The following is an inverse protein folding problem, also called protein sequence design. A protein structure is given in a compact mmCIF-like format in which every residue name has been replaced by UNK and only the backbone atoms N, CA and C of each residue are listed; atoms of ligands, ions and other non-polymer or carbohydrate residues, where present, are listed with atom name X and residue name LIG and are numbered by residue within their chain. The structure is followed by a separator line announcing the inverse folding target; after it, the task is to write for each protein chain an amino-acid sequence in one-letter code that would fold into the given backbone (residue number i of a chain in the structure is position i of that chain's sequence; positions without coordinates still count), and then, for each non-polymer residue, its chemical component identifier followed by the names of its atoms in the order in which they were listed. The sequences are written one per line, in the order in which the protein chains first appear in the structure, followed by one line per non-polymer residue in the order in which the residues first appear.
data_IF_548954094237
#
_entry.id   IF_548954094237
#
_cell.length_a   1.000
_cell.length_b   1.000
_cell.length_c   1.000
_cell.angle_alpha   90.00
_cell.angle_beta   90.00
_cell.angle_gamma   90.00
#
_symmetry.space_group_name_H-M   'P 1'
#
loop_
_entity.id
_entity.type
_entity.pdbx_description
1 polymer ?
#
# COMPACT_ATOMS: atom_id res chain seq x y z
N UNK A 1 48.04 -64.92 72.92
CA UNK A 1 47.57 -64.45 74.61
C UNK A 1 47.00 -63.60 75.11
N UNK A 2 46.12 -63.99 76.29
CA UNK A 2 44.67 -63.48 76.18
C UNK A 2 44.85 -61.70 76.18
N UNK A 3 46.18 -61.11 76.35
CA UNK A 3 45.86 -59.50 76.08
C UNK A 3 46.02 -58.82 74.95
N UNK A 4 46.71 -59.71 73.82
CA UNK A 4 46.31 -59.63 72.32
C UNK A 4 45.03 -59.48 72.00
N UNK A 5 43.94 -60.76 72.41
CA UNK A 5 42.70 -60.52 72.25
C UNK A 5 41.56 -59.65 72.65
N UNK A 6 41.88 -59.30 73.74
CA UNK A 6 41.42 -58.52 74.21
C UNK A 6 41.25 -57.04 73.83
N UNK A 7 42.27 -56.86 73.06
CA UNK A 7 43.06 -55.53 72.67
C UNK A 7 42.62 -55.38 71.14
N UNK A 8 42.15 -56.58 70.49
CA UNK A 8 41.95 -56.96 69.30
C UNK A 8 39.97 -56.47 69.45
N UNK A 9 39.33 -57.31 70.36
CA UNK A 9 38.52 -56.64 70.92
C UNK A 9 37.77 -55.35 70.98
N UNK A 10 38.75 -54.84 71.86
CA UNK A 10 38.55 -53.11 71.88
C UNK A 10 38.27 -52.30 70.63
N UNK A 11 39.55 -52.79 69.80
CA UNK A 11 39.91 -52.00 68.48
C UNK A 11 38.57 -52.29 67.46
N UNK A 12 37.93 -53.31 67.29
CA UNK A 12 37.20 -53.74 66.75
C UNK A 12 35.63 -53.59 67.06
N UNK A 13 35.44 -52.80 68.10
CA UNK A 13 34.52 -52.33 68.98
C UNK A 13 34.48 -50.79 68.71
N UNK A 14 35.44 -50.12 68.64
CA UNK A 14 35.78 -48.53 67.73
C UNK A 14 35.65 -48.56 66.40
N UNK A 15 35.88 -49.45 65.90
CA UNK A 15 35.95 -49.51 64.23
C UNK A 15 34.81 -49.97 64.09
N UNK A 16 33.81 -50.58 64.43
CA UNK A 16 32.22 -50.98 64.03
C UNK A 16 31.83 -49.21 64.82
N UNK A 17 32.02 -48.64 65.65
CA UNK A 17 31.41 -47.25 65.84
C UNK A 17 31.78 -46.60 65.13
N UNK A 18 32.94 -46.31 64.44
CA UNK A 18 33.43 -45.51 63.82
C UNK A 18 32.38 -45.11 62.30
N UNK A 19 32.62 -47.23 61.72
CA UNK A 19 31.81 -47.38 60.74
C UNK A 19 30.61 -46.78 60.82
N UNK A 20 29.96 -47.09 61.99
CA UNK A 20 28.33 -46.43 62.23
C UNK A 20 28.06 -45.26 61.99
N UNK A 21 29.37 -44.33 62.37
CA UNK A 21 29.43 -42.97 61.95
C UNK A 21 29.24 -42.44 60.85
N UNK A 22 30.45 -43.16 59.85
CA UNK A 22 30.61 -42.62 58.67
C UNK A 22 29.24 -43.41 57.88
N UNK A 23 28.40 -44.06 57.83
CA UNK A 23 27.45 -44.26 57.72
C UNK A 23 26.25 -43.50 57.20
N UNK A 24 26.09 -43.25 58.84
CA UNK A 24 25.48 -42.30 59.24
C UNK A 24 25.73 -40.92 58.69
N UNK A 25 26.54 -40.60 58.42
CA UNK A 25 26.99 -39.03 57.79
C UNK A 25 26.77 -39.21 56.54
N UNK A 26 27.17 -40.24 55.60
CA UNK A 26 26.98 -40.63 54.34
C UNK A 26 25.21 -40.45 53.95
N UNK A 27 24.98 -41.16 54.85
CA UNK A 27 22.97 -40.83 54.68
C UNK A 27 22.66 -39.51 55.08
N UNK A 28 23.15 -38.96 56.08
CA UNK A 28 22.83 -37.36 56.05
C UNK A 28 23.17 -36.49 55.27
N UNK A 29 24.23 -36.86 54.25
CA UNK A 29 25.17 -35.79 53.05
C UNK A 29 24.04 -36.38 51.83
N UNK A 30 23.98 -37.40 51.11
CA UNK A 30 22.65 -37.72 50.36
C UNK A 30 21.59 -37.37 50.74
N UNK A 31 21.01 -37.34 51.55
CA UNK A 31 19.59 -37.08 52.20
C UNK A 31 19.50 -35.43 52.23
N UNK A 32 20.07 -34.54 52.42
CA UNK A 32 20.78 -32.93 51.94
C UNK A 32 21.15 -32.55 50.62
N UNK A 33 21.83 -33.26 49.83
CA UNK A 33 22.06 -33.47 48.44
C UNK A 33 20.60 -33.33 48.05
N UNK A 34 19.80 -34.59 48.23
CA UNK A 34 18.50 -34.37 47.71
C UNK A 34 17.39 -33.64 47.90
N UNK A 35 17.58 -32.92 49.22
CA UNK A 35 16.78 -31.93 49.75
C UNK A 35 17.48 -30.51 48.82
N UNK A 36 18.55 -29.99 48.46
CA UNK A 36 18.95 -29.30 48.14
C UNK A 36 18.75 -29.09 46.53
N UNK A 37 19.06 -30.24 45.91
CA UNK A 37 18.19 -30.78 44.56
C UNK A 37 17.00 -30.16 44.37
N UNK A 38 16.15 -30.85 44.97
CA UNK A 38 14.52 -30.77 44.83
C UNK A 38 14.10 -29.05 45.47
N UNK A 39 15.03 -28.86 45.60
CA UNK A 39 14.86 -26.86 46.35
C UNK A 39 14.99 -26.27 44.98
N UNK A 40 16.62 -26.52 44.39
CA UNK A 40 16.37 -25.71 43.40
C UNK A 40 16.07 -26.14 42.35
N UNK A 41 15.34 -27.80 41.84
CA UNK A 41 14.10 -27.75 41.10
C UNK A 41 12.92 -26.72 41.25
N UNK A 42 12.49 -27.14 42.41
CA UNK A 42 10.95 -25.93 42.92
C UNK A 42 11.46 -25.01 42.43
N UNK A 43 12.94 -24.00 42.86
CA UNK A 43 13.02 -22.53 42.50
C UNK A 43 13.20 -22.45 41.27
N UNK A 44 13.62 -23.22 39.76
CA UNK A 44 13.73 -23.27 38.24
C UNK A 44 12.30 -23.82 37.99
N UNK A 45 11.33 -24.36 38.45
CA UNK A 45 10.29 -24.70 37.88
C UNK A 45 9.06 -23.31 38.11
N UNK A 46 8.87 -22.56 39.47
CA UNK A 46 8.54 -21.16 39.47
C UNK A 46 9.04 -20.11 38.72
N UNK A 47 10.81 -19.85 38.77
CA UNK A 47 10.85 -19.10 37.63
C UNK A 47 10.27 -18.92 35.89
N UNK A 48 10.15 -20.34 35.59
CA UNK A 48 9.94 -20.90 34.53
C UNK A 48 8.55 -20.35 34.10
N UNK A 49 7.57 -20.42 35.21
CA UNK A 49 5.85 -20.43 35.84
C UNK A 49 5.79 -19.07 35.50
N UNK A 50 6.37 -18.15 36.00
CA UNK A 50 6.65 -16.77 35.60
C UNK A 50 6.89 -16.43 34.47
N UNK A 51 8.14 -16.56 34.09
CA UNK A 51 8.24 -16.07 32.35
C UNK A 51 7.18 -16.85 31.38
N UNK A 52 6.26 -17.91 31.84
CA UNK A 52 5.57 -18.33 30.76
C UNK A 52 4.27 -17.63 30.80
N UNK A 53 3.96 -17.11 32.44
CA UNK A 53 3.04 -15.82 32.33
C UNK A 53 3.41 -15.11 31.77
N UNK A 54 4.47 -13.93 32.08
CA UNK A 54 4.77 -13.08 31.49
C UNK A 54 4.95 -13.21 29.91
N UNK A 55 5.19 -13.87 29.07
CA UNK A 55 5.54 -14.43 27.51
C UNK A 55 3.64 -14.69 27.00
N UNK A 56 2.78 -14.97 28.05
CA UNK A 56 1.31 -15.26 28.05
C UNK A 56 0.66 -13.80 27.77
N UNK A 57 1.12 -12.74 28.96
CA UNK A 57 0.66 -11.46 28.64
C UNK A 57 1.33 -10.63 27.75
N UNK A 58 2.18 -10.62 27.51
CA UNK A 58 2.77 -9.86 26.29
C UNK A 58 2.04 -10.43 24.84
N UNK A 59 2.01 -11.83 25.11
CA UNK A 59 1.03 -12.59 23.64
C UNK A 59 -0.40 -11.39 23.37
N UNK A 60 -0.54 -11.76 24.52
CA UNK A 60 -2.46 -10.97 24.76
C UNK A 60 -2.36 -9.43 24.24
N UNK A 61 -1.41 -9.01 24.85
CA UNK A 61 -1.15 -7.21 24.21
C UNK A 61 -0.82 -7.06 23.11
N UNK A 62 0.11 -8.15 22.42
CA UNK A 62 0.75 -8.24 20.73
C UNK A 62 -0.54 -7.82 19.96
N UNK A 63 -0.90 -9.34 20.24
CA UNK A 63 -2.36 -9.79 19.54
C UNK A 63 -3.28 -8.82 19.63
N UNK A 64 -3.39 -7.60 21.16
CA UNK A 64 -4.72 -6.97 20.87
C UNK A 64 -3.71 -5.26 19.78
N UNK A 65 -2.84 -5.31 20.21
CA UNK A 65 -1.93 -4.08 19.47
C UNK A 65 -2.38 -3.81 17.81
N UNK A 66 -1.83 -5.64 17.43
CA UNK A 66 -1.93 -5.98 16.31
C UNK A 66 -3.56 -5.69 15.19
N UNK A 67 -4.37 -5.87 16.41
CA UNK A 67 -6.13 -6.08 15.80
C UNK A 67 -6.31 -4.84 15.84
N UNK A 68 -5.95 -3.61 16.44
CA UNK A 68 -6.05 -2.39 16.42
C UNK A 68 -5.54 -1.61 15.48
N UNK A 69 -4.22 -1.76 15.43
CA UNK A 69 -3.32 -1.71 13.92
C UNK A 69 -3.71 -1.99 12.75
N UNK A 70 -4.43 -3.41 12.25
CA UNK A 70 -5.39 -4.32 11.53
C UNK A 70 -6.36 -3.22 10.93
N UNK A 71 -7.32 -2.38 12.43
CA UNK A 71 -8.65 -2.40 12.17
C UNK A 71 -8.56 -0.20 11.48
N UNK A 72 -7.56 -0.05 12.38
CA UNK A 72 -6.82 1.32 11.53
C UNK A 72 -6.66 1.58 10.21
N UNK A 73 -6.16 0.73 9.73
CA UNK A 73 -5.22 0.53 8.40
C UNK A 73 -6.33 0.15 7.57
N UNK A 74 -7.70 -0.57 7.78
CA UNK A 74 -8.69 -1.27 7.35
C UNK A 74 -9.64 0.55 7.26
N UNK A 75 -9.31 1.46 7.75
CA UNK A 75 -10.42 2.09 8.01
C UNK A 75 -9.76 3.50 7.25
N UNK A 76 -8.46 3.59 7.18
CA UNK A 76 -7.91 4.56 6.30
C UNK A 76 -7.63 4.00 4.85
N UNK A 77 -7.34 2.71 4.35
CA UNK A 77 -8.09 2.08 3.17
C UNK A 77 -8.85 2.33 2.82
N UNK A 78 -10.13 2.26 3.53
CA UNK A 78 -11.36 2.50 2.92
C UNK A 78 -11.95 3.67 2.80
N UNK A 79 -11.35 4.84 3.80
CA UNK A 79 -11.47 6.08 3.60
C UNK A 79 -10.47 6.87 2.26
N UNK A 80 -9.67 5.95 1.96
CA UNK A 80 -9.06 6.39 0.65
C UNK A 80 -9.33 6.00 -0.38
N UNK A 81 -10.03 4.68 -0.51
CA UNK A 81 -11.02 4.11 -1.78
C UNK A 81 -11.96 5.03 -1.93
N UNK A 82 -13.33 5.34 -1.01
CA UNK A 82 -13.88 6.64 -0.91
C UNK A 82 -13.55 7.66 -1.99
N UNK A 83 -12.16 8.36 -1.07
CA UNK A 83 -11.87 9.42 -1.83
C UNK A 83 -11.42 9.95 -3.12
N UNK A 84 -10.97 8.03 -3.45
CA UNK A 84 -10.31 8.28 -4.95
C UNK A 84 -11.27 7.77 -5.75
N UNK A 85 -12.42 7.17 -5.24
CA UNK A 85 -14.21 7.47 -6.29
C UNK A 85 -14.60 8.17 -5.73
N UNK A 86 -14.81 8.87 -5.20
CA UNK A 86 -15.28 10.43 -5.46
C UNK A 86 -14.20 11.46 -6.46
N UNK A 87 -13.47 11.45 -6.27
CA UNK A 87 -12.45 12.18 -7.18
C UNK A 87 -12.55 11.90 -8.76
N UNK A 88 -12.75 10.70 -8.94
CA UNK A 88 -12.88 9.99 -10.32
C UNK A 88 -14.52 10.73 -10.47
N UNK A 89 -15.44 10.33 -9.55
CA UNK A 89 -16.94 10.53 -9.97
C UNK A 89 -16.65 12.08 -10.43
N UNK A 90 -16.35 13.05 -9.31
CA UNK A 90 -16.11 14.46 -10.29
C UNK A 90 -15.47 14.73 -11.01
N UNK A 91 -14.24 14.18 -12.06
CA UNK A 91 -13.49 14.16 -12.54
C UNK A 91 -14.62 13.96 -14.08
N UNK A 92 -15.52 12.93 -14.02
CA UNK A 92 -16.68 12.07 -14.81
C UNK A 92 -17.44 13.12 -15.30
N UNK A 93 -18.12 13.65 -14.29
CA UNK A 93 -19.34 14.73 -14.13
C UNK A 93 -18.73 16.07 -14.98
N UNK A 94 -17.72 16.28 -14.35
CA UNK A 94 -16.81 17.43 -15.18
C UNK A 94 -16.56 17.36 -17.01
N UNK A 95 -15.86 16.20 -17.21
CA UNK A 95 -15.84 15.38 -18.75
C UNK A 95 -17.00 15.51 -19.33
N UNK A 96 -18.10 14.99 -18.59
CA UNK A 96 -19.62 14.88 -19.32
C UNK A 96 -20.71 16.32 -19.50
N UNK A 97 -20.07 17.25 -18.28
CA UNK A 97 -20.14 18.82 -18.56
C UNK A 97 -19.05 19.34 -19.82
N UNK A 98 -18.26 19.44 -19.88
CA UNK A 98 -17.36 19.65 -20.98
C UNK A 98 -17.95 19.05 -22.11
N UNK A 99 -18.41 17.99 -22.62
CA UNK A 99 -18.81 17.60 -23.56
C UNK A 99 -20.07 18.58 -24.21
N UNK A 100 -21.15 18.34 -23.12
CA UNK A 100 -22.22 18.81 -22.99
C UNK A 100 -22.14 20.50 -23.51
N UNK A 101 -21.20 20.99 -22.82
CA UNK A 101 -21.14 22.65 -23.64
C UNK A 101 -20.21 23.25 -24.86
N UNK A 102 -19.35 21.85 -24.99
CA UNK A 102 -18.66 22.13 -26.60
C UNK A 102 -19.67 21.35 -27.64
N UNK A 103 -20.76 20.83 -26.96
CA UNK A 103 -21.32 20.41 -28.61
C UNK A 103 -22.65 21.28 -28.42
N UNK A 104 -22.66 22.45 -27.54
CA UNK A 104 -23.96 23.38 -27.66
C UNK A 104 -23.73 24.73 -27.87
N UNK A 105 -22.63 24.94 -28.36
CA UNK A 105 -22.23 26.68 -27.63
C UNK A 105 -20.67 27.15 -28.39
N UNK A 106 -20.27 27.97 -29.21
CA UNK A 106 -19.84 28.56 -29.46
C UNK A 106 -19.07 29.60 -28.76
N UNK A 107 -19.43 30.06 -27.71
CA UNK A 107 -18.93 30.94 -26.83
C UNK A 107 -17.32 30.86 -26.15
N UNK A 108 -16.48 31.38 -26.40
CA UNK A 108 -15.06 30.75 -25.34
C UNK A 108 -15.33 31.42 -23.83
N UNK A 109 -15.93 30.83 -23.09
CA UNK A 109 -15.52 31.16 -21.76
C UNK A 109 -14.18 30.46 -21.42
N UNK A 110 -12.59 30.94 -21.92
CA UNK A 110 -11.39 30.53 -21.14
C UNK A 110 -11.11 31.10 -20.24
N UNK A 111 -12.24 30.89 -18.81
CA UNK A 111 -11.57 30.33 -17.48
C UNK A 111 -11.21 29.38 -16.69
N UNK A 112 -9.73 28.98 -16.39
CA UNK A 112 -9.77 27.49 -15.79
C UNK A 112 -9.15 26.69 -16.33
N UNK A 113 -8.14 26.87 -17.31
CA UNK A 113 -7.97 25.30 -18.28
C UNK A 113 -7.05 24.49 -17.90
N UNK A 114 -7.22 23.86 -17.02
CA UNK A 114 -6.03 22.68 -16.59
C UNK A 114 -6.23 21.43 -17.55
N UNK A 115 -5.22 20.83 -17.45
CA UNK A 115 -5.20 19.93 -18.80
C UNK A 115 -5.88 18.81 -17.95
N UNK A 116 -7.05 17.87 -18.61
CA UNK A 116 -6.94 16.69 -18.19
C UNK A 116 -6.46 16.13 -17.72
N UNK A 117 -6.85 15.17 -15.86
CA UNK A 117 -5.55 14.22 -15.52
C UNK A 117 -6.01 12.75 -16.18
N UNK A 118 -6.38 12.99 -17.13
CA UNK A 118 -6.26 11.53 -18.75
C UNK A 118 -6.56 11.84 -19.24
N UNK A 119 -6.20 11.36 -20.26
CA UNK A 119 -6.16 12.07 -21.85
C UNK A 119 -7.14 11.45 -22.34
N UNK A 120 -8.14 12.07 -22.77
CA UNK A 120 -9.66 11.28 -23.68
C UNK A 120 -8.85 10.51 -24.95
N UNK A 121 -9.76 10.00 -25.47
CA UNK A 121 -9.18 9.12 -27.21
C UNK A 121 -10.80 9.39 -27.39
N UNK A 122 -10.92 9.65 -28.83
CA UNK A 122 -11.98 9.68 -29.82
C UNK A 122 -12.22 8.10 -30.57
N UNK A 123 -13.03 7.44 -30.17
CA UNK A 123 -12.40 6.15 -31.08
C UNK A 123 -13.25 6.11 -32.52
N UNK A 124 -14.29 6.91 -32.74
CA UNK A 124 -14.37 7.34 -33.95
C UNK A 124 -13.60 7.99 -35.09
N UNK A 125 -12.68 8.77 -34.00
CA UNK A 125 -12.23 9.94 -35.07
C UNK A 125 -10.74 9.40 -35.23
N UNK A 126 -9.99 8.08 -34.38
CA UNK A 126 -9.21 7.57 -33.58
C UNK A 126 -7.96 8.71 -33.25
N UNK A 127 -8.05 10.21 -32.80
CA UNK A 127 -7.60 11.14 -32.06
C UNK A 127 -7.44 11.16 -30.52
N UNK A 128 -6.38 11.37 -29.97
CA UNK A 128 -6.23 11.48 -28.87
C UNK A 128 -6.06 13.24 -28.31
N UNK A 129 -6.90 13.67 -27.41
CA UNK A 129 -7.60 14.74 -26.67
C UNK A 129 -6.68 14.92 -26.11
N UNK A 130 -5.88 16.02 -25.01
CA UNK A 130 -4.98 16.42 -24.36
C UNK A 130 -5.65 17.30 -23.28
N UNK A 131 -6.72 17.94 -23.88
CA UNK A 131 -7.17 19.40 -23.02
C UNK A 131 -8.53 19.79 -23.63
N UNK A 132 -9.18 20.29 -22.90
CA UNK A 132 -10.34 20.88 -23.16
C UNK A 132 -10.99 21.83 -24.55
N UNK A 133 -10.05 23.10 -24.67
CA UNK A 133 -9.51 23.00 -25.82
C UNK A 133 -9.55 22.30 -27.08
N UNK A 134 -8.53 21.12 -27.09
CA UNK A 134 -8.48 20.07 -27.73
C UNK A 134 -10.20 19.56 -28.47
N UNK A 135 -10.26 18.95 -27.69
CA UNK A 135 -11.83 19.00 -27.37
C UNK A 135 -12.76 19.19 -28.12
N UNK A 136 -13.00 21.14 -27.28
CA UNK A 136 -14.16 21.62 -28.32
C UNK A 136 -13.51 21.84 -29.86
N UNK A 137 -12.13 22.14 -30.19
CA UNK A 137 -11.91 22.15 -31.52
C UNK A 137 -12.24 20.80 -32.12
N UNK A 138 -12.19 19.70 -31.46
CA UNK A 138 -12.21 17.90 -31.93
C UNK A 138 -13.55 17.81 -32.71
N UNK A 139 -14.77 18.35 -31.51
CA UNK A 139 -16.34 18.36 -31.46
C UNK A 139 -16.76 19.20 -32.84
N UNK A 140 -16.32 20.47 -32.79
CA UNK A 140 -16.57 21.36 -34.32
C UNK A 140 -15.55 20.86 -35.45
N UNK A 141 -14.91 19.66 -35.54
CA UNK A 141 -14.35 19.82 -36.83
C UNK A 141 -14.44 18.73 -37.64
N UNK A 142 -13.99 19.18 -38.69
CA UNK A 142 -14.93 18.48 -40.01
C UNK A 142 -14.92 17.02 -40.19
N UNK A 143 -14.08 15.92 -39.69
CA UNK A 143 -13.82 14.52 -39.65
C UNK A 143 -15.06 14.07 -38.33
N UNK A 144 -14.57 14.88 -37.14
CA UNK A 144 -15.96 14.46 -36.52
C UNK A 144 -17.68 14.39 -36.90
N UNK A 145 -17.96 15.69 -37.41
CA UNK A 145 -19.02 15.80 -37.68
C UNK A 145 -19.32 14.58 -39.24
N UNK A 146 -18.52 14.14 -39.70
CA UNK A 146 -18.25 13.15 -40.93
C UNK A 146 -18.30 12.00 -40.24
N UNK A 147 -18.25 11.85 -39.16
CA UNK A 147 -18.39 10.58 -38.62
C UNK A 147 -19.59 10.14 -38.01
N UNK A 148 -20.13 11.58 -37.30
CA UNK A 148 -21.34 11.65 -36.75
C UNK A 148 -23.00 11.32 -37.44
N UNK A 149 -22.37 12.25 -38.74
CA UNK A 149 -23.36 11.80 -39.84
C UNK A 149 -23.07 10.08 -40.48
N UNK A 150 -22.12 9.89 -40.54
CA UNK A 150 -22.17 8.11 -41.08
C UNK A 150 -22.69 7.40 -39.98
N UNK A 151 -22.42 7.55 -38.23
CA UNK A 151 -23.19 7.12 -37.89
C UNK A 151 -24.79 7.51 -37.52
N UNK A 152 -25.33 8.02 -38.39
CA UNK A 152 -26.65 8.64 -38.54
C UNK A 152 -26.97 7.98 -39.63
N UNK A 153 -26.87 7.05 -40.39
CA UNK A 153 -26.98 6.93 -41.75
C UNK A 153 -26.88 7.94 -42.88
N UNK A 154 -25.76 8.72 -43.24
CA UNK A 154 -26.24 10.14 -43.61
C UNK A 154 -27.13 10.81 -43.26
N UNK A 155 -28.66 11.08 -42.37
CA UNK A 155 -28.90 11.30 -41.66
C UNK A 155 -28.39 12.33 -40.48
N UNK A 156 -28.71 14.04 -40.69
CA UNK A 156 -28.25 14.68 -39.47
C UNK A 156 -28.99 14.10 -38.12
N UNK A 157 -28.37 14.01 -37.10
CA UNK A 157 -28.92 13.88 -36.16
C UNK A 157 -28.99 14.52 -35.22
N UNK A 158 -30.54 14.61 -34.38
CA UNK A 158 -30.88 15.52 -33.19
C UNK A 158 -29.50 15.65 -32.68
N UNK A 159 -29.13 17.24 -31.78
CA UNK A 159 -27.97 17.13 -30.95
C UNK A 159 -28.31 16.53 -29.45
N UNK A 160 -29.58 15.92 -28.98
CA UNK A 160 -29.28 15.06 -27.93
C UNK A 160 -28.63 13.70 -28.74
N UNK A 161 -28.63 13.30 -29.48
CA UNK A 161 -27.90 12.16 -30.64
C UNK A 161 -26.86 12.38 -30.84
N UNK A 162 -26.60 13.56 -31.03
CA UNK A 162 -24.96 13.70 -31.14
C UNK A 162 -23.87 14.17 -29.77
N UNK A 163 -24.61 14.40 -28.54
CA UNK A 163 -24.69 14.47 -27.84
C UNK A 163 -24.25 13.09 -27.10
N UNK A 164 -24.84 12.09 -27.24
CA UNK A 164 -24.78 10.74 -26.79
C UNK A 164 -23.85 10.02 -27.26
N UNK A 165 -23.29 10.04 -28.90
CA UNK A 165 -22.69 9.73 -29.67
C UNK A 165 -21.46 10.02 -29.18
N UNK A 166 -21.14 11.26 -28.51
CA UNK A 166 -19.77 12.30 -28.03
C UNK A 166 -19.30 11.24 -26.67
N UNK A 167 -20.06 11.15 -26.24
CA UNK A 167 -19.84 10.50 -24.77
C UNK A 167 -19.76 9.07 -24.98
N UNK A 168 -20.25 8.05 -25.75
CA UNK A 168 -20.11 7.21 -26.28
C UNK A 168 -18.63 6.56 -26.84
N UNK A 169 -17.91 7.49 -27.77
CA UNK A 169 -17.16 7.76 -28.60
C UNK A 169 -15.53 8.23 -27.73
N UNK A 170 -16.00 9.10 -26.89
CA UNK A 170 -14.99 9.65 -26.53
C UNK A 170 -14.90 8.80 -25.07
N UNK A 171 -13.33 8.51 -24.59
CA UNK A 171 -13.42 7.28 -23.86
C UNK A 171 -11.91 7.74 -23.45
N UNK A 172 -11.66 7.25 -22.00
CA UNK A 172 -9.90 7.98 -21.20
C UNK A 172 -9.15 6.95 -22.62
N UNK A 173 -7.99 7.62 -22.84
CA UNK A 173 -6.99 7.10 -23.90
C UNK A 173 -6.03 5.74 -23.11
N UNK A 174 -5.92 4.64 -23.75
CA UNK A 174 -5.45 3.54 -23.56
C UNK A 174 -3.76 4.08 -22.84
N UNK A 175 -3.21 3.09 -22.32
CA UNK A 175 -1.90 3.23 -21.56
C UNK A 175 -1.01 3.57 -22.62
N UNK A 176 -1.29 2.85 -23.94
CA UNK A 176 -0.10 2.43 -24.73
C UNK A 176 0.01 3.29 -25.89
N UNK A 177 -1.36 4.40 -26.31
CA UNK A 177 -1.64 5.26 -26.93
C UNK A 177 -0.53 6.68 -26.26
N UNK A 178 -0.22 6.65 -25.15
CA UNK A 178 0.00 7.70 -24.13
C UNK A 178 1.68 8.42 -24.55
N UNK A 179 1.94 7.24 -25.35
CA UNK A 179 3.87 7.44 -25.25
C UNK A 179 4.44 7.91 -26.73
N UNK A 180 3.67 7.65 -28.09
CA UNK A 180 4.36 8.72 -29.36
C UNK A 180 3.86 9.96 -29.51
N UNK A 181 2.81 10.15 -28.93
CA UNK A 181 1.96 11.78 -29.27
C UNK A 181 2.77 12.74 -28.29
N UNK A 182 3.15 12.27 -27.04
CA UNK A 182 3.90 13.30 -26.36
C UNK A 182 5.17 13.66 -26.64
N UNK A 183 5.62 12.87 -27.59
CA UNK A 183 7.19 13.07 -27.96
C UNK A 183 7.14 14.33 -29.05
N UNK A 184 6.08 13.82 -30.03
CA UNK A 184 6.23 14.29 -31.84
C UNK A 184 5.59 15.83 -30.80
N UNK A 185 4.68 15.94 -30.00
CA UNK A 185 3.78 17.27 -29.48
C UNK A 185 4.75 18.52 -28.98
N UNK A 186 5.79 17.67 -27.72
CA UNK A 186 6.55 18.11 -27.08
C UNK A 186 7.88 19.13 -28.28
N UNK A 187 8.01 18.17 -29.42
CA UNK A 187 9.06 18.19 -30.45
C UNK A 187 8.39 19.40 -31.16
N UNK A 188 6.90 19.46 -31.16
CA UNK A 188 6.67 20.60 -32.11
C UNK A 188 6.35 22.17 -30.97
N UNK A 189 6.53 22.27 -30.15
CA UNK A 189 6.05 22.82 -28.70
C UNK A 189 7.61 23.37 -28.45
N UNK A 190 8.64 22.52 -28.56
CA UNK A 190 10.29 22.63 -28.41
C UNK A 190 10.62 24.06 -30.01
N UNK A 191 9.91 23.49 -30.91
CA UNK A 191 10.01 23.91 -32.20
C UNK A 191 9.81 25.45 -31.82
N UNK A 192 8.29 25.36 -31.13
CA UNK A 192 7.31 27.11 -31.25
C UNK A 192 8.20 27.56 -30.42
N UNK A 193 9.22 27.14 -29.29
CA UNK A 193 9.67 27.73 -28.46
C UNK A 193 10.89 28.57 -28.81
N UNK A 194 11.57 27.78 -29.70
CA UNK A 194 12.69 28.34 -30.06
C UNK A 194 12.59 29.58 -31.41
N UNK A 195 11.31 28.93 -31.87
CA UNK A 195 10.93 30.46 -33.00
C UNK A 195 10.69 31.59 -32.54
N UNK A 196 10.06 31.46 -31.41
CA UNK A 196 9.78 32.68 -30.06
C UNK A 196 10.98 33.45 -29.76
N UNK A 197 12.00 32.50 -29.24
CA UNK A 197 13.41 33.18 -28.62
C UNK A 197 14.21 33.65 -29.85
N UNK A 198 14.04 32.95 -31.03
CA UNK A 198 14.68 33.56 -32.04
C UNK A 198 14.36 35.27 -32.49
N UNK A 199 12.92 34.92 -32.61
CA UNK A 199 12.00 36.43 -32.78
C UNK A 199 11.50 37.61 -31.73
N UNK A 200 12.03 36.72 -30.14
CA UNK A 200 12.26 38.38 -29.44
C UNK A 200 13.97 38.52 -29.19
N UNK A 201 14.82 37.65 -29.74
CA UNK A 201 16.29 38.17 -29.92
C UNK A 201 16.38 39.44 -31.21
N UNK A 202 15.63 38.90 -32.27
CA UNK A 202 15.57 39.98 -33.45
C UNK A 202 14.80 41.73 -32.64
N UNK A 203 13.95 41.60 -31.93
CA UNK A 203 13.10 42.76 -31.95
C UNK A 203 14.31 43.20 -30.62
N UNK A 204 14.98 42.97 -29.95
CA UNK A 204 16.20 43.26 -28.80
C UNK A 204 16.88 44.09 -29.86
N UNK A 205 17.67 43.86 -30.93
CA UNK A 205 18.46 44.17 -31.82
C UNK A 205 18.32 45.05 -32.36
N UNK A 206 17.13 46.02 -32.20
CA UNK A 206 16.81 47.04 -32.87
C UNK A 206 16.55 48.01 -31.66
#
# INVERSE_FOLDING_TARGET
GRRRALEASRRARLDALQARWESRAQQLASRAELLEHSRRAAARAKELNREVKIASLEEQQRTHIEQLRSKIQRKQEESERRHQEQLREISRKAFEMSVLTHTADDSITAVGMEPYPIQKWCRACQVTIVSEVALKSHLQGKRHQTAVLEAGQNRPLDRSDVEAFNLLHLVDAPPELLDPISKAEQDRLKMRRRRARKLRQRMNIR
#
